data_IF_415461860170
#
_entry.id   IF_415461860170
#
_cell.length_a   1.000
_cell.length_b   1.000
_cell.length_c   1.000
_cell.angle_alpha   90.00
_cell.angle_beta   90.00
_cell.angle_gamma   90.00
#
_symmetry.space_group_name_H-M   'P 1'
#
loop_
_entity.id
_entity.type
_entity.pdbx_description
1 polymer ?
#
# COMPACT_ATOMS: atom_id res chain seq x y z
N UNK A 1 8.71 26.52 -20.49
CA UNK A 1 9.43 25.27 -20.27
C UNK A 1 9.18 24.07 -19.37
N UNK A 2 8.91 22.75 -19.98
CA UNK A 2 8.05 21.66 -19.13
C UNK A 2 8.85 21.44 -18.11
N UNK A 3 8.13 21.43 -16.79
CA UNK A 3 8.25 21.27 -15.53
C UNK A 3 8.86 19.39 -15.17
N UNK A 4 9.78 19.57 -14.68
CA UNK A 4 10.01 17.74 -14.88
C UNK A 4 9.62 17.63 -13.09
N UNK A 5 8.43 16.74 -12.74
CA UNK A 5 7.81 16.60 -11.41
C UNK A 5 8.87 15.22 -10.90
N UNK A 6 9.91 14.88 -9.78
CA UNK A 6 10.12 13.93 -9.92
C UNK A 6 9.38 13.23 -8.48
N UNK A 7 8.96 12.05 -8.13
CA UNK A 7 7.96 11.50 -7.45
C UNK A 7 8.96 10.31 -6.85
N UNK A 8 9.04 9.90 -5.77
CA UNK A 8 9.67 9.14 -4.74
C UNK A 8 8.51 8.18 -4.65
N UNK A 9 8.34 7.25 -4.25
CA UNK A 9 6.90 6.75 -4.05
C UNK A 9 7.45 4.68 -3.42
N UNK A 10 6.71 4.31 -2.10
CA UNK A 10 6.49 3.00 -2.45
C UNK A 10 6.28 2.42 -2.81
N UNK A 11 6.52 0.74 -3.53
CA UNK A 11 5.99 0.15 -4.49
C UNK A 11 4.66 -0.46 -4.66
N UNK A 12 3.62 -0.03 -3.40
CA UNK A 12 2.34 -0.14 -2.94
C UNK A 12 1.66 1.36 -4.00
N UNK A 13 2.30 1.93 -4.45
CA UNK A 13 1.84 2.94 -4.69
C UNK A 13 1.67 3.05 -6.38
N UNK A 14 2.12 2.45 -6.91
CA UNK A 14 3.05 2.01 -7.94
C UNK A 14 2.16 2.05 -9.00
N UNK A 15 1.31 0.99 -8.73
CA UNK A 15 0.08 0.86 -9.92
C UNK A 15 -1.19 2.05 -10.13
N UNK A 16 -0.89 2.71 -8.97
CA UNK A 16 -1.69 3.95 -9.00
C UNK A 16 -1.03 5.00 -9.97
N UNK A 17 0.35 5.68 -9.39
CA UNK A 17 0.95 6.28 -9.80
C UNK A 17 1.52 6.14 -11.79
N UNK A 18 1.48 5.27 -11.98
CA UNK A 18 1.70 4.96 -13.37
C UNK A 18 0.52 5.29 -13.83
N UNK A 19 -0.73 5.00 -13.38
CA UNK A 19 -2.04 5.58 -14.22
C UNK A 19 -2.57 6.69 -14.38
N UNK A 20 -2.23 7.77 -12.69
CA UNK A 20 -2.84 8.68 -12.44
C UNK A 20 -1.40 9.37 -13.28
N UNK A 21 -0.26 9.72 -13.65
CA UNK A 21 0.62 10.39 -13.54
C UNK A 21 0.89 10.61 -15.58
N UNK A 22 0.33 10.21 -16.59
CA UNK A 22 0.10 10.40 -18.05
C UNK A 22 -1.71 11.62 -17.96
N UNK A 23 -2.48 10.93 -17.03
CA UNK A 23 -3.22 11.99 -16.96
C UNK A 23 -3.21 13.55 -16.09
N UNK A 24 -2.23 13.63 -15.14
CA UNK A 24 -2.06 15.11 -14.78
C UNK A 24 -0.64 15.55 -15.94
N UNK A 25 -0.17 14.37 -16.87
CA UNK A 25 0.53 15.28 -17.78
C UNK A 25 0.25 15.99 -19.16
N UNK A 26 -1.37 15.08 -19.12
CA UNK A 26 -2.12 15.50 -20.37
C UNK A 26 -2.64 17.25 -20.19
N UNK A 27 -2.92 17.59 -19.02
CA UNK A 27 -3.99 18.71 -18.68
C UNK A 27 -2.72 20.11 -18.40
N UNK A 28 -1.30 19.59 -17.95
CA UNK A 28 -0.43 20.19 -17.90
C UNK A 28 1.01 20.47 -17.91
N UNK A 29 2.22 21.27 -18.46
CA UNK A 29 2.85 21.41 -18.94
C UNK A 29 3.96 21.05 -17.89
N UNK A 30 4.03 19.54 -18.06
CA UNK A 30 4.86 19.16 -16.96
C UNK A 30 4.87 17.33 -17.19
N UNK A 31 6.03 17.16 -17.07
CA UNK A 31 6.63 15.59 -17.15
C UNK A 31 6.98 15.06 -15.73
N UNK A 32 6.48 14.15 -15.62
CA UNK A 32 6.87 13.41 -14.10
C UNK A 32 7.31 12.33 -14.27
N UNK A 33 8.00 11.90 -13.82
CA UNK A 33 9.11 11.28 -13.34
C UNK A 33 8.85 10.16 -11.87
N UNK A 34 8.68 8.95 -12.39
CA UNK A 34 8.21 7.97 -11.09
C UNK A 34 9.36 6.98 -10.65
N UNK A 35 9.68 7.03 -9.79
CA UNK A 35 11.21 6.29 -8.97
C UNK A 35 10.08 5.38 -7.63
N UNK A 36 10.49 4.07 -7.80
CA UNK A 36 9.75 3.49 -6.83
C UNK A 36 10.67 2.54 -6.21
N UNK A 37 10.49 1.81 -4.68
CA UNK A 37 11.45 1.51 -3.76
C UNK A 37 10.67 0.91 -2.79
N UNK A 38 11.67 0.40 -1.67
CA UNK A 38 11.51 -0.44 -0.38
C UNK A 38 11.27 0.62 0.60
N UNK A 39 10.51 1.17 1.13
CA UNK A 39 9.99 2.26 1.44
C UNK A 39 10.83 2.54 2.67
N UNK A 40 11.56 1.64 3.27
CA UNK A 40 12.46 1.56 4.12
C UNK A 40 13.98 2.37 3.93
N UNK A 41 14.44 2.20 2.43
CA UNK A 41 15.75 2.50 1.75
C UNK A 41 15.35 3.68 1.04
N UNK A 42 13.69 4.09 0.67
CA UNK A 42 13.89 5.16 -0.15
C UNK A 42 13.70 6.54 1.39
N UNK A 43 12.90 6.33 2.48
CA UNK A 43 13.41 7.07 3.52
C UNK A 43 14.97 7.65 4.01
N UNK A 44 15.54 6.44 4.00
CA UNK A 44 16.94 6.47 3.95
C UNK A 44 17.76 7.16 3.23
N UNK A 45 17.32 7.26 2.28
CA UNK A 45 17.74 7.61 0.55
C UNK A 45 17.76 9.65 0.78
N UNK A 46 16.16 9.94 1.38
CA UNK A 46 15.92 11.41 1.40
C UNK A 46 16.48 11.79 2.78
N UNK A 47 16.64 10.59 3.77
CA UNK A 47 17.29 11.52 5.15
C UNK A 47 19.03 11.58 4.49
N UNK A 48 19.43 10.77 3.84
CA UNK A 48 21.02 11.30 2.78
C UNK A 48 20.88 12.04 2.12
N UNK A 49 19.80 12.71 1.06
CA UNK A 49 19.94 14.41 0.45
C UNK A 49 19.31 13.78 -0.54
N UNK A 50 18.82 12.98 -0.66
CA UNK A 50 18.24 12.01 -2.65
C UNK A 50 17.73 13.89 -2.88
N UNK A 51 17.52 13.87 -3.84
CA UNK A 51 16.86 14.96 -4.81
C UNK A 51 15.38 14.80 -5.20
N UNK A 52 14.35 15.10 -4.64
CA UNK A 52 13.05 14.87 -5.44
C UNK A 52 12.62 15.92 -5.02
N UNK A 53 10.82 15.80 -5.78
CA UNK A 53 10.04 17.21 -5.73
C UNK A 53 8.80 16.38 -4.38
N UNK A 54 8.33 15.25 -4.52
CA UNK A 54 7.29 14.92 -3.96
C UNK A 54 7.89 13.54 -3.55
N UNK A 55 7.68 13.04 -1.98
CA UNK A 55 7.77 11.63 -1.59
C UNK A 55 5.85 11.26 -1.21
N UNK A 56 5.94 9.91 -1.86
CA UNK A 56 4.73 9.55 -1.23
C UNK A 56 4.64 8.13 -0.97
N UNK A 57 4.82 8.23 0.79
CA UNK A 57 5.10 7.48 1.26
C UNK A 57 4.24 6.61 2.59
N UNK A 58 4.24 5.59 2.98
CA UNK A 58 3.24 5.99 4.86
C UNK A 58 3.29 7.04 5.77
N UNK A 59 2.02 7.13 6.19
CA UNK A 59 2.06 8.55 6.68
C UNK A 59 2.88 8.51 7.87
N UNK A 60 3.24 7.65 8.64
CA UNK A 60 4.47 7.82 9.66
C UNK A 60 5.69 8.18 9.50
N UNK A 61 6.05 7.70 8.13
CA UNK A 61 7.38 7.72 7.56
C UNK A 61 7.20 9.44 6.93
N UNK A 62 6.33 9.77 6.78
CA UNK A 62 6.56 11.35 6.14
C UNK A 62 6.32 12.42 7.02
N UNK A 63 5.81 11.95 8.05
CA UNK A 63 5.86 12.58 9.35
C UNK A 63 7.36 12.78 10.35
N UNK A 64 7.43 11.54 10.31
CA UNK A 64 9.46 11.59 10.90
C UNK A 64 10.11 12.27 9.78
N UNK A 65 10.55 11.97 8.14
CA UNK A 65 10.87 13.17 7.10
C UNK A 65 10.55 14.57 7.44
N UNK A 66 9.31 15.08 8.20
CA UNK A 66 8.96 16.52 8.00
C UNK A 66 9.25 16.40 9.21
N UNK A 67 9.74 15.87 10.24
CA UNK A 67 10.44 16.45 11.69
C UNK A 67 11.69 16.88 11.26
N UNK A 68 12.54 15.74 10.28
CA UNK A 68 14.12 15.75 10.00
C UNK A 68 13.92 16.74 8.86
N UNK A 69 13.27 17.64 8.78
CA UNK A 69 13.78 18.71 7.80
C UNK A 69 13.24 18.42 6.22
N UNK A 70 13.26 17.23 5.91
CA UNK A 70 13.23 16.76 4.40
C UNK A 70 12.29 16.85 3.65
N UNK A 71 11.09 17.45 4.57
CA UNK A 71 9.63 17.02 4.02
C UNK A 71 9.19 18.76 4.32
N UNK A 72 8.98 19.91 3.43
CA UNK A 72 8.16 20.84 3.67
C UNK A 72 7.20 20.73 5.03
N UNK A 73 7.21 21.51 6.01
CA UNK A 73 5.68 21.99 7.12
C UNK A 73 4.58 21.88 6.09
N UNK A 74 3.46 21.91 6.62
CA UNK A 74 2.42 21.85 5.75
C UNK A 74 2.13 21.68 4.84
N UNK A 75 2.77 20.50 3.83
CA UNK A 75 2.74 20.54 2.42
C UNK A 75 2.28 18.66 2.59
N UNK A 76 1.79 18.07 3.24
CA UNK A 76 1.64 17.04 3.44
C UNK A 76 0.01 16.51 3.57
N UNK A 77 -0.19 15.46 2.56
CA UNK A 77 -1.47 15.32 1.78
C UNK A 77 -1.44 14.03 1.97
N UNK A 78 -2.85 13.65 3.12
CA UNK A 78 -2.80 12.19 3.00
C UNK A 78 -3.70 11.92 0.79
N UNK A 79 -2.89 10.41 0.70
CA UNK A 79 -3.76 10.64 -0.58
C UNK A 79 -4.73 9.54 -1.25
N UNK A 80 -4.35 8.30 -0.09
CA UNK A 80 -5.07 6.82 -0.35
C UNK A 80 -4.78 6.20 0.50
N UNK A 81 -5.91 5.67 0.86
CA UNK A 81 -6.08 4.55 2.40
C UNK A 81 -5.93 3.08 1.81
N UNK A 82 -5.50 1.92 2.31
CA UNK A 82 -5.11 0.55 1.80
C UNK A 82 -5.68 -0.11 2.75
N UNK A 83 -6.70 -0.70 3.05
CA UNK A 83 -6.88 -2.31 3.77
C UNK A 83 -5.79 -3.52 3.77
N UNK A 84 -5.75 -4.12 5.34
CA UNK A 84 -5.64 -5.07 4.36
C UNK A 84 -7.19 -6.21 4.06
N UNK A 85 -6.60 -7.47 3.24
CA UNK A 85 -7.89 -8.29 2.97
C UNK A 85 -6.76 -9.81 2.81
N UNK A 86 -7.68 -10.59 2.73
CA UNK A 86 -7.44 -12.08 2.69
C UNK A 86 -8.05 -12.39 0.93
N UNK A 87 -7.60 -13.15 0.69
CA UNK A 87 -6.66 -13.74 -1.14
C UNK A 87 -7.20 -15.58 -0.46
N UNK A 88 -7.62 -15.57 -1.47
CA UNK A 88 -7.60 -17.24 -2.56
C UNK A 88 -7.39 -17.10 -3.98
N UNK A 89 -6.71 -18.50 -4.23
CA UNK A 89 -6.95 -19.00 -5.50
C UNK A 89 -7.80 -18.90 -5.89
N UNK A 90 -7.98 -18.17 -7.41
CA UNK A 90 -9.16 -17.93 -8.28
C UNK A 90 -9.82 -18.98 -8.53
N UNK A 91 -11.09 -19.21 -8.16
CA UNK A 91 -11.84 -20.31 -8.43
C UNK A 91 -12.20 -21.11 -7.14
N UNK A 92 -11.53 -20.36 -6.18
CA UNK A 92 -11.55 -21.48 -4.98
C UNK A 92 -12.93 -21.00 -4.55
N UNK A 93 -13.51 -21.78 -3.23
CA UNK A 93 -14.46 -21.34 -2.18
C UNK A 93 -13.76 -20.39 -1.61
N UNK A 94 -14.68 -19.20 -1.52
CA UNK A 94 -14.25 -18.09 -0.72
C UNK A 94 -14.84 -18.39 1.19
N UNK A 95 -14.20 -18.33 2.03
CA UNK A 95 -14.19 -18.51 2.82
C UNK A 95 -14.74 -17.79 3.80
N UNK A 96 -15.64 -17.80 5.01
CA UNK A 96 -16.46 -17.23 5.58
C UNK A 96 -15.19 -15.86 6.65
N UNK A 97 -15.54 -14.95 6.53
CA UNK A 97 -14.49 -13.86 7.32
C UNK A 97 -15.13 -12.49 7.41
N UNK A 98 -16.60 -12.64 7.87
CA UNK A 98 -17.40 -11.16 7.99
C UNK A 98 -17.15 -10.68 9.50
N UNK A 99 -16.53 -11.85 10.14
CA UNK A 99 -16.25 -11.00 11.86
C UNK A 99 -15.37 -11.98 12.24
N UNK A 100 -14.84 -11.18 13.57
CA UNK A 100 -13.22 -11.79 14.06
C UNK A 100 -13.54 -13.16 14.24
N UNK A 101 -14.72 -13.67 14.92
CA UNK A 101 -15.12 -15.66 14.89
C UNK A 101 -14.92 -16.13 13.49
N UNK A 102 -15.45 -15.47 12.99
CA UNK A 102 -15.43 -16.59 11.25
C UNK A 102 -14.05 -16.51 10.40
N UNK A 103 -13.57 -15.32 10.86
CA UNK A 103 -12.02 -15.31 10.49
C UNK A 103 -11.01 -15.76 11.29
N UNK A 104 -11.10 -16.08 12.60
CA UNK A 104 -9.97 -17.23 13.23
C UNK A 104 -10.67 -18.46 12.94
N UNK A 105 -11.98 -18.93 12.86
CA UNK A 105 -12.52 -20.19 12.47
C UNK A 105 -11.61 -20.12 11.04
N UNK A 106 -11.96 -19.43 10.21
CA UNK A 106 -11.23 -19.83 8.78
C UNK A 106 -9.65 -20.01 8.68
N UNK A 107 -8.75 -19.23 9.61
CA UNK A 107 -7.49 -19.13 10.01
C UNK A 107 -7.47 -20.89 10.47
N UNK A 108 -8.04 -21.36 11.17
CA UNK A 108 -7.88 -22.14 12.27
C UNK A 108 -8.34 -23.71 11.22
N UNK A 109 -9.17 -23.56 10.23
CA UNK A 109 -9.13 -24.38 9.39
C UNK A 109 -8.66 -24.90 8.23
N UNK A 110 -8.09 -23.66 7.77
CA UNK A 110 -7.45 -23.52 6.45
C UNK A 110 -5.95 -24.37 6.61
N UNK A 111 -5.81 -25.19 5.43
CA UNK A 111 -4.28 -26.20 5.06
C UNK A 111 -3.31 -25.50 5.66
N UNK A 112 -3.31 -24.29 4.65
CA UNK A 112 -1.92 -23.34 4.58
C UNK A 112 -2.42 -21.64 4.66
N UNK A 113 -1.40 -21.17 5.13
CA UNK A 113 -1.44 -19.53 5.63
C UNK A 113 -0.32 -19.31 4.99
N UNK A 114 -0.46 -17.92 4.23
CA UNK A 114 0.55 -16.95 3.92
C UNK A 114 0.78 -15.55 3.86
N UNK A 115 1.44 -14.68 4.73
CA UNK A 115 1.79 -13.68 4.54
C UNK A 115 3.19 -12.88 4.20
N UNK A 116 3.58 -11.88 4.66
CA UNK A 116 5.30 -11.31 4.51
C UNK A 116 5.26 -10.88 5.89
N UNK A 117 6.35 -10.74 5.88
CA UNK A 117 7.32 -10.24 6.43
C UNK A 117 7.37 -8.48 6.65
N UNK A 118 6.44 -7.89 5.51
CA UNK A 118 6.90 -6.53 6.17
C UNK A 118 5.94 -6.02 7.01
N UNK A 119 5.22 -5.07 6.27
CA UNK A 119 4.45 -3.91 8.03
C UNK A 119 3.07 -4.42 8.28
N UNK A 120 2.56 -4.88 7.20
CA UNK A 120 1.47 -5.59 6.71
C UNK A 120 1.49 -7.11 7.69
N UNK A 121 2.57 -7.82 7.44
CA UNK A 121 2.63 -9.15 8.03
C UNK A 121 3.14 -9.17 9.33
N UNK A 122 3.84 -7.76 9.58
CA UNK A 122 4.10 -7.76 11.20
C UNK A 122 2.49 -7.22 12.06
N UNK A 123 2.11 -6.60 11.40
CA UNK A 123 0.90 -6.25 12.34
C UNK A 123 -0.27 -7.65 12.58
N UNK A 124 0.20 -8.52 11.45
CA UNK A 124 -0.88 -9.65 11.07
C UNK A 124 -0.70 -11.05 12.01
N UNK A 125 0.93 -11.12 12.39
CA UNK A 125 1.60 -11.72 13.33
C UNK A 125 1.28 -11.24 15.04
N UNK A 126 0.84 -10.10 15.05
CA UNK A 126 0.47 -9.49 16.30
C UNK A 126 -1.13 -9.64 16.44
N UNK A 127 -1.84 -9.60 15.30
CA UNK A 127 -2.90 -9.95 15.13
C UNK A 127 -3.31 -11.39 15.51
N UNK A 128 -2.94 -12.70 15.16
CA UNK A 128 -2.64 -13.84 15.45
C UNK A 128 -2.35 -14.01 16.64
N UNK A 129 -1.60 -13.21 17.44
CA UNK A 129 -0.88 -13.78 18.96
C UNK A 129 -2.32 -13.13 19.68
N UNK A 130 -3.09 -12.07 19.03
CA UNK A 130 -4.18 -11.55 19.98
C UNK A 130 -5.41 -12.47 19.79
N UNK A 131 -5.82 -13.14 18.59
CA UNK A 131 -6.89 -13.77 18.83
C UNK A 131 -6.21 -15.33 19.53
N UNK A 132 -5.47 -15.38 19.83
CA UNK A 132 -4.97 -16.38 20.75
C UNK A 132 -4.52 -18.11 19.98
N UNK A 133 -4.46 -18.04 18.46
CA UNK A 133 -4.72 -18.93 17.64
C UNK A 133 -2.92 -19.42 17.02
N UNK A 134 -1.71 -18.36 17.53
CA UNK A 134 -0.10 -18.25 17.12
C UNK A 134 0.10 -19.88 17.35
N UNK A 135 -0.19 -20.66 18.58
CA UNK A 135 0.29 -21.75 18.14
C UNK A 135 -0.29 -23.01 17.32
N UNK A 136 -0.98 -22.66 17.21
CA UNK A 136 -2.39 -23.90 16.55
C UNK A 136 -1.98 -23.44 14.72
N UNK A 137 -1.63 -22.16 13.88
CA UNK A 137 -1.40 -22.11 12.71
C UNK A 137 -0.20 -21.94 12.45
N UNK A 138 0.76 -21.57 13.23
CA UNK A 138 2.30 -21.47 12.83
C UNK A 138 2.80 -22.60 12.16
N UNK A 139 2.45 -24.04 12.36
CA UNK A 139 2.95 -25.00 11.51
C UNK A 139 2.96 -25.20 10.29
N UNK A 140 1.55 -24.53 9.56
CA UNK A 140 1.19 -23.87 8.48
C UNK A 140 1.21 -22.67 8.04
N UNK A 141 1.57 -22.20 8.41
CA UNK A 141 2.22 -20.52 8.10
C UNK A 141 3.75 -20.30 7.46
N UNK A 142 3.16 -19.76 6.39
CA UNK A 142 4.50 -19.85 6.13
C UNK A 142 4.59 -18.29 5.46
N UNK A 143 5.63 -17.27 6.09
CA UNK A 143 6.04 -15.93 5.76
C UNK A 143 7.04 -16.08 4.59
N UNK A 144 6.26 -14.44 3.87
CA UNK A 144 7.14 -14.77 2.31
C UNK A 144 7.68 -12.95 2.40
N UNK A 145 8.98 -12.80 1.74
CA UNK A 145 9.47 -11.47 1.30
C UNK A 145 8.95 -10.90 0.48
N UNK A 146 8.06 -11.76 -0.63
CA UNK A 146 7.78 -11.84 -2.23
C UNK A 146 6.15 -11.41 -1.74
N UNK A 147 5.52 -11.10 -2.78
CA UNK A 147 3.87 -11.01 -2.80
C UNK A 147 3.16 -12.48 -2.32
N UNK A 148 2.14 -12.04 -1.37
CA UNK A 148 2.01 -13.35 -0.98
C UNK A 148 0.51 -13.53 -2.03
N UNK A 149 -0.14 -13.00 -2.39
CA UNK A 149 -0.78 -13.61 -3.29
C UNK A 149 -0.53 -14.19 -4.72
N UNK A 150 1.23 -13.80 -5.27
CA UNK A 150 1.78 -15.22 -6.06
C UNK A 150 1.72 -16.48 -5.83
N UNK A 151 1.98 -16.47 -4.11
CA UNK A 151 2.19 -17.56 -3.69
C UNK A 151 0.92 -18.79 -3.45
N UNK A 152 -0.28 -17.73 -3.47
CA UNK A 152 -1.79 -18.12 -3.16
C UNK A 152 -2.25 -18.29 -4.77
N UNK A 153 -1.84 -17.85 -6.04
CA UNK A 153 -2.27 -17.96 -7.05
C UNK A 153 -1.46 -19.35 -7.70
N UNK A 154 -0.14 -19.80 -7.13
CA UNK A 154 0.68 -20.78 -7.89
C UNK A 154 0.08 -21.84 -6.73
N UNK A 155 -0.85 -22.07 -5.63
CA UNK A 155 -1.44 -23.01 -5.01
C UNK A 155 -0.37 -23.55 -3.69
N UNK A 156 0.58 -22.65 -3.60
CA UNK A 156 1.01 -23.17 -2.75
C UNK A 156 0.88 -22.31 -1.04
N UNK A 157 -0.02 -21.55 -1.09
CA UNK A 157 -0.79 -21.43 -0.35
C UNK A 157 -2.54 -21.33 -0.25
N UNK A 158 -2.72 -21.89 0.62
CA UNK A 158 -4.51 -21.43 0.64
C UNK A 158 -5.14 -20.16 0.73
N UNK A 159 -4.42 -19.64 2.19
CA UNK A 159 -5.12 -18.20 2.60
C UNK A 159 -3.85 -17.38 2.45
N UNK A 160 -4.13 -16.55 1.97
CA UNK A 160 -3.21 -14.93 1.82
C UNK A 160 -3.58 -13.95 2.53
N UNK A 161 -2.93 -13.16 3.18
CA UNK A 161 -3.34 -12.09 3.76
C UNK A 161 -2.52 -10.90 3.98
N UNK A 162 -2.41 -9.86 2.98
CA UNK A 162 -1.96 -9.04 2.22
C UNK A 162 -2.63 -7.54 2.64
N UNK A 163 -2.02 -6.20 2.01
CA UNK A 163 -2.64 -5.17 1.39
C UNK A 163 -3.54 -5.96 0.32
N UNK A 164 -5.31 -5.44 0.03
CA UNK A 164 -6.33 -5.37 -0.89
C UNK A 164 -5.20 -4.85 -2.05
N UNK A 165 -4.40 -3.90 -2.16
CA UNK A 165 -3.73 -3.11 -3.50
C UNK A 165 -2.56 -3.95 -3.67
N UNK A 166 -2.38 -4.90 -3.17
CA UNK A 166 -0.98 -6.41 -3.27
C UNK A 166 -2.05 -7.24 -3.88
N UNK A 167 -2.67 -7.69 -3.60
CA UNK A 167 -3.67 -9.08 -4.24
C UNK A 167 -4.28 -8.75 -5.85
N UNK A 168 -4.89 -7.75 -5.63
CA UNK A 168 -5.66 -7.27 -7.01
C UNK A 168 -5.20 -7.09 -8.02
N UNK A 169 -3.43 -6.86 -8.36
CA UNK A 169 -2.95 -7.08 -9.46
C UNK A 169 -2.67 -8.79 -10.18
N UNK A 170 -2.74 -9.15 -8.61
CA UNK A 170 -2.56 -10.96 -9.10
C UNK A 170 -3.08 -11.84 -9.81
N UNK A 171 -2.92 -11.91 -11.35
CA UNK A 171 -3.80 -12.88 -11.97
C UNK A 171 -3.78 -14.13 -11.13
N UNK A 172 -4.70 -15.12 -11.12
CA UNK A 172 -4.59 -16.23 -9.95
C UNK A 172 -4.63 -16.24 -9.05
N UNK A 173 -5.14 -15.33 -8.30
CA UNK A 173 -5.60 -15.43 -7.02
C UNK A 173 -6.98 -13.96 -7.23
N UNK A 174 -7.91 -14.32 -5.98
CA UNK A 174 -8.95 -13.45 -5.79
C UNK A 174 -9.34 -12.77 -4.40
N UNK A 175 -9.64 -11.76 -4.60
CA UNK A 175 -9.93 -11.03 -3.14
C UNK A 175 -11.33 -11.58 -2.27
N UNK A 176 -11.31 -12.38 -0.95
CA UNK A 176 -12.11 -13.16 -0.29
C UNK A 176 -13.09 -11.21 0.06
N UNK A 177 -11.99 -10.74 0.61
CA UNK A 177 -12.64 -9.10 0.99
C UNK A 177 -11.60 -8.85 2.30
N UNK A 178 -11.85 -7.25 2.59
CA UNK A 178 -10.73 -7.09 3.91
C UNK A 178 -11.25 -7.62 5.00
N UNK A 179 -10.26 -7.28 6.20
CA UNK A 179 -10.28 -7.76 7.14
C UNK A 179 -11.73 -7.48 7.99
N UNK A 180 -12.28 -7.59 9.17
CA UNK A 180 -13.40 -7.48 9.85
C UNK A 180 -12.93 -5.96 9.79
N UNK A 181 -13.90 -5.05 10.72
CA UNK A 181 -13.49 -3.63 11.33
C UNK A 181 -12.87 -4.00 12.41
N UNK A 182 -13.49 -4.55 13.29
CA UNK A 182 -12.45 -4.68 14.39
C UNK A 182 -11.50 -5.17 14.39
N UNK A 183 -10.78 -5.73 13.58
CA UNK A 183 -9.54 -5.99 13.11
C UNK A 183 -8.82 -6.25 11.90
N UNK A 184 -8.79 -5.07 11.21
CA UNK A 184 -8.42 -3.63 10.05
C UNK A 184 -7.25 -3.11 10.57
N UNK A 185 -6.53 -3.02 10.09
CA UNK A 185 -5.53 -2.16 10.14
C UNK A 185 -5.20 -1.42 8.73
N UNK A 186 -5.75 -0.18 8.93
CA UNK A 186 -5.42 0.93 7.74
C UNK A 186 -4.43 1.50 7.60
N UNK A 187 -3.27 1.22 6.27
CA UNK A 187 -2.17 1.70 5.88
C UNK A 187 -2.49 3.30 5.29
N UNK A 188 -2.09 4.68 6.13
CA UNK A 188 -2.72 5.57 5.17
C UNK A 188 -1.20 6.13 4.47
N UNK A 189 -1.49 6.00 3.30
CA UNK A 189 -0.58 6.96 2.26
C UNK A 189 -0.41 8.34 1.97
N UNK A 190 0.86 9.40 2.21
CA UNK A 190 0.71 10.67 2.80
C UNK A 190 1.65 11.23 1.66
N UNK A 191 1.66 11.89 0.97
CA UNK A 191 2.59 12.84 -0.09
C UNK A 191 2.95 13.99 0.29
N UNK A 192 4.26 14.56 0.60
CA UNK A 192 4.69 15.05 0.94
C UNK A 192 5.86 16.43 0.23
N UNK A 193 6.31 17.57 0.27
CA UNK A 193 6.85 18.67 -0.74
C UNK A 193 8.33 18.10 -0.31
N UNK A 194 9.52 18.16 -0.97
CA UNK A 194 10.57 18.04 -0.68
C UNK A 194 10.95 20.00 0.14
N UNK A 195 11.66 19.88 0.97
CA UNK A 195 12.09 21.02 2.14
C UNK A 195 12.73 22.21 1.25
N UNK A 196 13.51 22.01 0.03
CA UNK A 196 14.42 22.54 -0.85
C UNK A 196 13.27 22.53 -2.14
N UNK A 197 11.90 22.53 -2.38
CA UNK A 197 11.74 22.18 -3.79
C UNK A 197 11.94 23.65 -4.58
N UNK A 198 11.70 23.57 -5.90
CA UNK A 198 12.39 24.86 -6.46
C UNK A 198 10.84 25.40 -7.11
N UNK A 199 10.15 24.23 -7.81
CA UNK A 199 8.75 24.22 -8.60
C UNK A 199 7.25 23.93 -7.61
N UNK A 200 7.20 24.69 -6.42
CA UNK A 200 6.16 23.80 -5.61
C UNK A 200 5.03 23.94 -6.07
N UNK A 201 4.44 25.03 -7.48
CA UNK A 201 3.46 25.18 -7.99
C UNK A 201 3.10 23.90 -9.31
N UNK A 202 3.95 23.12 -9.58
CA UNK A 202 3.76 21.83 -10.35
C UNK A 202 3.26 21.32 -9.38
N UNK A 203 4.36 20.82 -8.13
CA UNK A 203 4.04 19.47 -7.14
C UNK A 203 2.95 20.35 -6.17
N UNK A 204 2.11 21.05 -5.91
CA UNK A 204 1.31 21.26 -5.42
C UNK A 204 0.01 20.91 -6.44
N UNK A 205 -0.01 21.23 -7.70
CA UNK A 205 -1.39 21.00 -8.85
C UNK A 205 -1.14 19.36 -8.62
N UNK A 206 -0.16 18.16 -8.65
CA UNK A 206 -0.36 17.34 -8.60
C UNK A 206 -0.78 16.93 -7.46
N UNK A 207 -0.67 17.35 -6.67
CA UNK A 207 -1.66 17.16 -4.74
C UNK A 207 -2.73 17.53 -4.80
N UNK A 208 -2.90 18.24 -5.73
CA UNK A 208 -4.81 18.91 -5.93
C UNK A 208 -5.03 17.91 -7.02
N UNK A 209 -4.35 17.30 -7.94
CA UNK A 209 -5.39 16.31 -8.93
C UNK A 209 -5.45 14.89 -8.48
N UNK A 210 -4.52 14.69 -7.31
CA UNK A 210 -4.90 13.40 -6.73
C UNK A 210 -6.61 13.36 -6.61
N UNK A 211 -6.67 14.67 -5.94
CA UNK A 211 -8.19 14.84 -5.15
C UNK A 211 -9.10 14.99 -5.84
N UNK A 212 -8.91 14.85 -7.24
CA UNK A 212 -9.88 15.09 -9.03
C UNK A 212 -10.82 13.66 -8.73
N UNK A 213 -11.86 13.78 -9.99
CA UNK A 213 -12.56 12.75 -9.56
C UNK A 213 -11.91 12.05 -10.49
N UNK A 214 -11.41 12.06 -11.90
CA UNK A 214 -10.52 10.65 -12.25
C UNK A 214 -9.63 10.61 -11.65
N UNK A 215 -8.76 11.02 -10.45
CA UNK A 215 -7.94 9.91 -9.45
C UNK A 215 -8.05 9.29 -8.53
N UNK A 216 -9.54 9.89 -8.28
CA UNK A 216 -10.60 9.21 -7.03
C UNK A 216 -11.21 7.83 -7.61
N UNK A 217 -11.57 8.00 -9.02
CA UNK A 217 -12.00 6.94 -9.45
C UNK A 217 -10.51 5.66 -9.54
N UNK A 218 -9.59 6.18 -10.62
CA UNK A 218 -8.23 5.39 -10.45
C UNK A 218 -7.56 4.67 -8.96
N UNK A 219 -7.94 5.82 -7.68
CA UNK A 219 -7.63 5.07 -6.71
C UNK A 219 -8.97 3.84 -6.31
N UNK A 220 -10.45 4.18 -6.22
CA UNK A 220 -10.56 3.50 -6.03
C UNK A 220 -10.43 2.03 -6.79
N UNK A 221 -10.15 2.02 -8.14
CA UNK A 221 -9.63 0.80 -9.07
C UNK A 221 -8.82 0.30 -8.58
N UNK A 222 -7.75 0.33 -7.97
CA UNK A 222 -6.89 -0.01 -7.26
C UNK A 222 -6.39 -0.93 -5.69
N UNK A 223 -8.22 -0.63 -5.41
CA UNK A 223 -8.78 -1.49 -4.59
C UNK A 223 -7.74 -0.68 -3.27
N UNK A 224 -7.86 0.99 -3.42
CA UNK A 224 -7.35 1.96 -2.08
C UNK A 224 -8.88 2.68 -2.03
N UNK A 225 -9.26 3.31 -0.74
CA UNK A 225 -9.85 4.44 -0.58
C UNK A 225 -9.23 5.91 -0.86
N UNK A 226 -9.68 6.89 -1.03
CA UNK A 226 -8.98 8.12 -0.79
C UNK A 226 -8.89 8.70 0.33
N UNK A 227 -7.66 9.58 0.95
CA UNK A 227 -7.36 10.39 1.30
C UNK A 227 -8.25 10.78 2.18
#
# INVERSE_FOLDING_TARGET
MTSNLKILSGGAMQGLLTEVAPLFEHGNAAKVELRFGLTSALKKEIEQGAVFDIALLPRPDIDALTKAGRIAPGSTADIARSSIGVAVRAGAAKPDIATADAFKRTLLQARSITYSDGPSGIYIGGLIDRLGIGQQIKPKTRLTTGPVAELVAAGEAEIGIQQIVAILPIKGAELVGPLPADLQNVIIYAAGLAAGIKDSAVARAFLAFMATPDAVRIIRAKGLEPG
#
